data_IF_281675852573
#
_entry.id   IF_281675852573
#
_cell.length_a   1.000
_cell.length_b   1.000
_cell.length_c   1.000
_cell.angle_alpha   90.00
_cell.angle_beta   90.00
_cell.angle_gamma   90.00
#
_symmetry.space_group_name_H-M   'P 1'
#
loop_
_entity.id
_entity.type
_entity.pdbx_description
1 polymer ?
#
# COMPACT_ATOMS: atom_id res chain seq x y z
N UNK A 1 -0.77 -15.05 -37.69
CA UNK A 1 -1.85 -14.35 -37.77
C UNK A 1 -2.93 -15.21 -36.99
N UNK A 2 -3.28 -14.92 -35.87
CA UNK A 2 -3.20 -13.88 -34.56
C UNK A 2 -2.92 -14.95 -33.45
N UNK A 3 -2.27 -14.58 -31.86
CA UNK A 3 -2.13 -13.43 -31.37
C UNK A 3 -3.53 -14.15 -29.94
N UNK A 4 -3.23 -15.05 -29.75
CA UNK A 4 -3.55 -15.18 -28.15
C UNK A 4 -2.17 -14.73 -27.10
N UNK A 5 -1.95 -13.94 -27.33
CA UNK A 5 -1.25 -12.84 -25.76
C UNK A 5 -1.82 -13.45 -24.45
N UNK A 6 -1.96 -14.65 -23.92
CA UNK A 6 -1.78 -14.64 -22.26
C UNK A 6 -0.98 -13.56 -21.95
N UNK A 7 -1.75 -12.36 -21.66
CA UNK A 7 -1.81 -11.67 -20.73
C UNK A 7 -2.82 -12.05 -19.50
N UNK A 8 -1.80 -12.73 -19.04
CA UNK A 8 -2.62 -12.73 -17.41
C UNK A 8 -2.77 -11.58 -17.44
N UNK A 9 -3.95 -11.29 -16.35
CA UNK A 9 -3.97 -9.84 -15.70
C UNK A 9 -3.43 -10.09 -14.81
N UNK A 10 -1.95 -9.54 -14.15
CA UNK A 10 -1.49 -9.71 -12.78
C UNK A 10 -2.79 -9.46 -12.02
N UNK A 11 -2.36 -10.83 -11.03
CA UNK A 11 -3.25 -10.87 -9.95
C UNK A 11 -4.24 -9.19 -9.12
N UNK A 12 -3.00 -8.70 -9.33
CA UNK A 12 -2.95 -7.23 -8.87
C UNK A 12 -4.03 -6.32 -9.46
N UNK A 13 -3.97 -6.51 -11.06
CA UNK A 13 -4.81 -5.56 -11.38
C UNK A 13 -6.63 -5.21 -11.15
N UNK A 14 -6.73 -6.39 -10.60
CA UNK A 14 -8.12 -6.70 -10.02
C UNK A 14 -8.16 -6.94 -8.79
N UNK A 15 -6.75 -6.38 -7.85
CA UNK A 15 -6.75 -6.54 -6.09
C UNK A 15 -7.97 -5.45 -5.78
N UNK A 16 -8.50 -5.00 -4.82
CA UNK A 16 -8.40 -4.27 -3.70
C UNK A 16 -7.75 -2.80 -3.66
N UNK A 17 -7.96 -1.73 -3.69
CA UNK A 17 -6.93 -0.49 -3.98
C UNK A 17 -6.27 -0.61 -2.68
N UNK A 18 -6.66 -0.86 -1.31
CA UNK A 18 -5.44 -1.69 -0.20
C UNK A 18 -4.82 -2.37 -0.27
N UNK A 19 -4.97 -3.49 -1.17
CA UNK A 19 -3.75 -4.74 -1.42
C UNK A 19 -2.97 -3.79 -2.34
N UNK A 20 -3.48 -3.14 -3.24
CA UNK A 20 -2.10 -2.55 -4.77
C UNK A 20 -1.57 -1.76 -3.99
N UNK A 21 -1.86 -0.61 -2.81
CA UNK A 21 -1.08 0.07 -2.52
C UNK A 21 -0.42 -0.50 -1.45
N UNK A 22 -0.89 -1.67 -0.86
CA UNK A 22 0.39 -2.52 0.07
C UNK A 22 1.60 -2.93 -0.43
N UNK A 23 0.93 -3.78 -1.86
CA UNK A 23 2.17 -4.12 -2.53
C UNK A 23 3.38 -2.61 -3.38
N UNK A 24 2.75 -1.65 -3.71
CA UNK A 24 3.56 -0.62 -4.44
C UNK A 24 4.78 -0.05 -3.00
N UNK A 25 4.05 -0.20 -1.45
CA UNK A 25 4.65 0.91 -0.67
C UNK A 25 5.48 -0.48 -0.27
N UNK A 26 5.33 -2.10 -0.04
CA UNK A 26 6.51 -2.84 0.15
C UNK A 26 7.88 -2.98 -1.07
N UNK A 27 7.03 -2.51 -2.26
CA UNK A 27 7.90 -2.64 -3.42
C UNK A 27 8.69 -1.20 -3.37
N UNK A 28 8.53 0.02 -2.84
CA UNK A 28 9.05 1.15 -3.13
C UNK A 28 9.95 0.97 -1.67
N UNK A 29 9.99 0.13 -0.08
CA UNK A 29 10.70 -0.02 0.65
C UNK A 29 11.81 -0.85 0.62
N UNK A 30 11.71 -1.77 -0.27
CA UNK A 30 12.64 -2.59 -0.60
C UNK A 30 14.05 -2.30 -1.76
N UNK A 31 12.91 -1.64 -2.68
CA UNK A 31 13.99 -0.75 -3.96
C UNK A 31 14.91 0.00 -2.83
N UNK A 32 14.33 0.99 -1.92
CA UNK A 32 15.20 1.52 -1.15
C UNK A 32 15.80 0.96 -0.08
N UNK A 33 15.96 -0.25 0.24
CA UNK A 33 16.58 -1.17 0.90
C UNK A 33 16.30 -0.67 2.23
N UNK A 34 15.00 -0.31 2.85
CA UNK A 34 15.05 -0.09 3.99
C UNK A 34 15.07 -0.98 4.77
N UNK A 35 15.23 -1.13 5.99
CA UNK A 35 15.63 -2.13 7.08
C UNK A 35 13.92 -2.49 7.65
N UNK A 36 14.18 -3.67 7.61
CA UNK A 36 12.35 -3.99 7.90
C UNK A 36 12.21 -3.85 9.26
N UNK A 37 12.66 -3.48 10.31
CA UNK A 37 12.23 -2.89 12.24
C UNK A 37 12.12 -1.40 11.67
N UNK A 38 12.61 -1.15 10.54
CA UNK A 38 12.73 0.57 10.37
C UNK A 38 11.18 1.00 9.60
N UNK A 39 11.19 0.12 8.64
CA UNK A 39 9.78 0.77 7.79
C UNK A 39 8.86 -0.17 8.65
N UNK A 40 8.51 -1.21 9.95
CA UNK A 40 7.30 -1.61 10.51
C UNK A 40 6.86 -0.16 11.39
N UNK A 41 8.81 0.28 12.47
CA UNK A 41 7.88 1.31 12.99
C UNK A 41 7.12 2.39 12.49
N UNK A 42 7.86 2.75 10.84
CA UNK A 42 7.83 3.98 9.94
C UNK A 42 6.24 3.58 10.07
N UNK A 43 5.53 2.42 9.48
CA UNK A 43 4.47 2.13 9.44
C UNK A 43 3.60 2.60 10.33
N UNK A 44 3.70 1.59 11.59
CA UNK A 44 2.73 2.16 12.83
C UNK A 44 2.44 3.74 12.82
N UNK A 45 3.79 4.38 12.65
CA UNK A 45 3.53 6.09 13.11
C UNK A 45 2.68 6.48 11.54
N UNK A 46 2.90 6.18 10.43
CA UNK A 46 1.62 6.43 9.30
C UNK A 46 0.16 6.30 9.83
N UNK A 47 0.15 4.60 10.59
CA UNK A 47 -1.15 4.54 10.93
C UNK A 47 -2.17 5.49 11.86
N UNK A 48 -0.80 5.57 12.94
CA UNK A 48 -1.38 6.59 13.98
C UNK A 48 -2.06 8.15 13.77
N UNK A 49 -1.21 8.41 12.53
CA UNK A 49 -1.65 9.74 12.20
C UNK A 49 -2.80 9.95 11.12
N UNK A 50 -3.02 8.53 10.55
CA UNK A 50 -4.10 8.15 9.74
C UNK A 50 -5.74 8.11 10.48
N UNK A 51 -5.09 7.41 11.76
CA UNK A 51 -6.19 6.77 13.00
C UNK A 51 -7.13 8.54 13.22
N UNK A 52 -5.76 8.94 13.21
CA UNK A 52 -5.95 10.52 14.32
C UNK A 52 -6.64 11.47 13.67
N UNK A 53 -6.17 11.34 11.59
CA UNK A 53 -7.16 12.15 10.98
C UNK A 53 -8.31 11.94 10.74
N UNK A 54 -8.73 10.87 10.93
CA UNK A 54 -10.23 9.95 11.00
C UNK A 54 -10.96 9.99 11.86
N UNK A 55 -10.40 9.87 13.38
CA UNK A 55 -10.98 10.63 14.50
C UNK A 55 -11.02 12.00 14.55
N UNK A 56 -10.29 12.70 14.17
CA UNK A 56 -10.10 14.45 14.22
C UNK A 56 -11.28 15.14 13.16
N UNK A 57 -11.69 14.22 12.57
CA UNK A 57 -12.94 14.82 11.43
C UNK A 57 -14.01 14.98 12.33
N UNK A 58 -14.73 14.37 13.70
CA UNK A 58 -16.22 13.99 14.25
C UNK A 58 -15.65 15.34 15.72
N UNK A 59 -14.67 15.93 15.89
CA UNK A 59 -14.57 17.10 16.99
C UNK A 59 -14.11 18.09 16.37
N UNK A 60 -15.61 19.09 15.87
CA UNK A 60 -15.50 20.54 16.01
C UNK A 60 -16.69 21.00 16.47
N UNK A 61 -17.34 20.58 17.56
CA UNK A 61 -18.86 21.15 17.73
C UNK A 61 -18.30 21.99 19.72
#
# INVERSE_FOLDING_TARGET
>A
MNKDASHTPSGLENAPDDVKLAVDLIYLLESHHIDVDVALSALDMVKADLLNKKGSASTQN
#
